data_IF_680085973617
#
_entry.id   IF_680085973617
#
_cell.length_a   1.000
_cell.length_b   1.000
_cell.length_c   1.000
_cell.angle_alpha   90.00
_cell.angle_beta   90.00
_cell.angle_gamma   90.00
#
_symmetry.space_group_name_H-M   'P 1'
#
loop_
_entity.id
_entity.type
_entity.pdbx_description
1 polymer ?
#
# COMPACT_ATOMS: atom_id res chain seq x y z
N UNK A 1 13.73 15.74 -1.15
CA UNK A 1 14.51 14.40 -1.62
C UNK A 1 14.26 14.23 0.42
N UNK A 2 13.94 13.86 1.25
CA UNK A 2 14.36 13.53 2.80
C UNK A 2 14.34 11.98 2.48
N UNK A 3 15.93 11.29 2.56
CA UNK A 3 16.25 10.08 3.07
C UNK A 3 16.00 10.00 4.45
N UNK A 4 14.61 8.95 4.61
CA UNK A 4 14.93 8.61 5.68
C UNK A 4 15.85 7.42 5.79
N UNK A 5 16.92 7.64 6.72
CA UNK A 5 17.78 6.73 7.01
C UNK A 5 16.80 5.45 8.11
N UNK A 6 16.25 4.25 7.67
CA UNK A 6 15.74 3.49 8.51
C UNK A 6 16.56 3.84 10.27
N UNK A 7 15.59 3.67 11.07
CA UNK A 7 16.09 3.44 12.70
C UNK A 7 16.65 2.18 12.84
N UNK A 8 18.01 2.19 13.79
CA UNK A 8 18.55 0.65 14.25
C UNK A 8 17.70 -0.16 13.78
N UNK A 9 16.58 0.14 14.76
CA UNK A 9 15.67 -1.16 14.89
C UNK A 9 14.99 -1.45 13.30
N UNK A 10 14.48 -0.38 12.84
CA UNK A 10 13.70 -1.14 11.52
C UNK A 10 15.04 -1.77 10.77
N UNK A 11 16.05 -1.64 10.35
CA UNK A 11 17.13 -2.39 10.08
C UNK A 11 16.94 -4.23 10.39
N UNK A 12 17.04 -3.72 11.63
CA UNK A 12 17.72 -5.22 12.89
C UNK A 12 16.27 -5.58 12.22
N UNK A 13 14.80 -5.38 12.20
CA UNK A 13 13.53 -5.82 11.56
C UNK A 13 13.50 -6.43 9.89
N UNK A 14 14.44 -5.52 9.31
CA UNK A 14 14.39 -6.27 7.82
C UNK A 14 15.05 -7.30 7.25
N UNK A 15 16.27 -7.40 8.41
CA UNK A 15 17.56 -8.37 8.24
C UNK A 15 16.64 -9.55 8.96
N UNK A 16 16.09 -9.35 9.89
CA UNK A 16 14.80 -10.76 10.97
C UNK A 16 13.92 -11.32 9.79
N UNK A 17 13.09 -9.82 8.62
CA UNK A 17 12.59 -10.33 7.67
C UNK A 17 13.15 -11.54 6.43
N UNK A 18 14.42 -11.12 6.71
CA UNK A 18 14.89 -11.89 5.20
C UNK A 18 15.04 -13.43 5.51
N UNK A 19 15.94 -13.18 7.21
CA UNK A 19 16.30 -14.36 7.67
C UNK A 19 14.60 -15.47 7.82
N UNK A 20 13.38 -15.21 8.07
CA UNK A 20 12.70 -15.91 7.75
C UNK A 20 12.14 -16.22 6.78
N UNK A 21 12.70 -15.72 5.61
CA UNK A 21 12.03 -15.72 4.35
C UNK A 21 12.96 -17.30 4.03
N UNK A 22 13.88 -16.60 4.07
CA UNK A 22 15.09 -17.92 4.01
C UNK A 22 15.32 -18.75 4.70
N UNK A 23 15.15 -19.10 5.64
CA UNK A 23 14.65 -19.91 6.49
C UNK A 23 13.60 -20.85 6.01
N UNK A 24 12.16 -20.33 5.49
CA UNK A 24 11.05 -20.72 5.18
C UNK A 24 11.60 -21.67 3.67
N UNK A 25 12.38 -20.80 3.13
CA UNK A 25 12.52 -21.33 1.44
C UNK A 25 13.35 -22.68 1.93
N UNK A 26 14.60 -23.19 2.76
CA UNK A 26 15.31 -24.09 3.06
C UNK A 26 14.51 -24.86 3.43
N UNK A 27 13.52 -25.01 4.41
CA UNK A 27 12.58 -25.76 4.81
C UNK A 27 12.07 -26.93 3.54
N UNK A 28 11.59 -26.34 2.63
CA UNK A 28 11.26 -26.79 1.61
C UNK A 28 12.11 -27.81 1.14
N UNK A 29 13.18 -28.22 1.57
CA UNK A 29 14.05 -29.05 0.80
C UNK A 29 15.11 -28.56 -0.33
N UNK A 30 15.16 -27.31 -0.53
CA UNK A 30 15.47 -26.34 -2.14
C UNK A 30 16.80 -26.40 -1.80
N UNK A 31 17.90 -26.70 -3.34
CA UNK A 31 19.12 -26.74 -3.42
C UNK A 31 19.39 -25.09 -3.15
N UNK A 32 20.34 -24.74 -2.48
CA UNK A 32 21.04 -23.60 -2.39
C UNK A 32 20.94 -22.64 -3.67
N UNK A 33 21.25 -22.63 -4.38
CA UNK A 33 20.57 -22.33 -5.66
C UNK A 33 19.65 -21.63 -5.83
N UNK A 34 18.43 -22.48 -5.78
CA UNK A 34 17.61 -22.25 -5.92
C UNK A 34 16.12 -21.19 -4.88
N UNK A 35 17.24 -21.54 -3.95
CA UNK A 35 16.72 -20.77 -2.53
C UNK A 35 17.11 -19.25 -2.88
N UNK A 36 18.52 -19.17 -3.11
CA UNK A 36 18.86 -17.57 -3.69
C UNK A 36 18.15 -17.16 -4.82
N UNK A 37 18.02 -17.16 -5.61
CA UNK A 37 16.75 -17.27 -6.75
C UNK A 37 15.54 -16.39 -6.38
N UNK A 38 15.42 -17.52 -5.56
CA UNK A 38 13.79 -17.43 -4.95
C UNK A 38 13.64 -15.92 -3.68
N UNK A 39 14.81 -16.26 -2.94
CA UNK A 39 14.82 -15.22 -2.20
C UNK A 39 14.92 -13.92 -2.67
N UNK A 40 15.59 -13.84 -3.49
CA UNK A 40 16.17 -12.17 -4.73
C UNK A 40 14.90 -12.30 -5.31
N UNK A 41 13.77 -12.68 -6.11
CA UNK A 41 12.56 -12.89 -6.42
C UNK A 41 11.85 -12.41 -5.44
N UNK A 42 11.77 -12.67 -4.40
CA UNK A 42 10.79 -12.22 -2.69
C UNK A 42 11.33 -10.74 -2.37
N UNK A 43 12.47 -10.81 -2.83
CA UNK A 43 13.29 -9.38 -2.10
C UNK A 43 13.77 -8.19 -3.41
N UNK A 44 13.34 -8.42 -4.53
CA UNK A 44 13.07 -7.99 -5.75
C UNK A 44 12.22 -6.41 -5.67
N UNK A 45 12.69 -5.29 -5.55
CA UNK A 45 12.63 -3.77 -5.61
C UNK A 45 10.73 -3.92 -6.68
N UNK A 46 10.24 -4.19 -6.42
CA UNK A 46 8.63 -4.32 -7.27
C UNK A 46 7.53 -3.67 -6.04
N UNK A 47 6.67 -3.06 -6.47
CA UNK A 47 5.73 -2.23 -5.72
C UNK A 47 5.24 -3.12 -4.96
N UNK A 48 4.62 -4.20 -5.06
CA UNK A 48 4.05 -5.39 -4.44
C UNK A 48 4.93 -5.77 -2.98
N UNK A 49 5.95 -6.13 -3.57
CA UNK A 49 7.47 -6.48 -2.12
C UNK A 49 7.67 -5.19 -1.70
N UNK A 50 7.65 -4.10 -1.68
CA UNK A 50 8.08 -2.58 -1.07
C UNK A 50 6.39 -2.54 -0.19
N UNK A 51 5.19 -2.88 -0.53
CA UNK A 51 4.47 -3.34 0.46
C UNK A 51 4.17 -3.84 1.71
N UNK A 52 4.66 -5.77 0.88
CA UNK A 52 4.64 -6.60 2.10
C UNK A 52 6.15 -6.51 2.95
N UNK A 53 7.23 -5.61 2.28
CA UNK A 53 8.32 -5.73 3.31
C UNK A 53 7.45 -4.27 4.21
N UNK A 54 6.67 -3.16 3.93
CA UNK A 54 6.60 -2.38 5.03
C UNK A 54 5.42 -2.69 6.17
N UNK A 55 4.55 -3.89 5.37
CA UNK A 55 3.83 -4.56 5.90
C UNK A 55 3.96 -5.55 7.21
N UNK A 56 5.34 -6.64 6.90
CA UNK A 56 5.74 -7.25 7.99
C UNK A 56 6.71 -6.67 8.75
N UNK A 57 7.08 -5.75 8.30
CA UNK A 57 8.38 -5.40 9.46
C UNK A 57 7.35 -4.22 10.54
N UNK A 58 5.92 -4.10 10.13
CA UNK A 58 5.18 -3.61 11.52
C UNK A 58 4.67 -5.02 12.17
N UNK A 59 4.24 -6.15 11.47
CA UNK A 59 3.94 -7.37 12.11
C UNK A 59 4.92 -7.65 12.83
N UNK A 60 6.61 -7.70 12.60
CA UNK A 60 7.39 -8.28 13.46
C UNK A 60 7.62 -7.54 14.62
N UNK A 61 7.86 -6.14 14.54
CA UNK A 61 7.57 -4.75 15.43
C UNK A 61 6.27 -4.99 16.67
N UNK A 62 5.32 -5.10 16.25
CA UNK A 62 4.02 -5.81 16.93
C UNK A 62 4.09 -7.10 17.51
N UNK A 63 4.95 -8.30 17.17
CA UNK A 63 4.60 -9.87 17.52
C UNK A 63 5.97 -9.88 18.63
N UNK A 64 6.75 -8.80 18.39
CA UNK A 64 8.26 -8.66 19.45
C UNK A 64 7.43 -8.56 20.71
N UNK A 65 6.68 -6.81 20.92
CA UNK A 65 6.14 -6.46 21.60
C UNK A 65 5.05 -7.14 22.66
N UNK A 66 4.38 -7.86 21.89
CA UNK A 66 3.27 -8.68 22.49
C UNK A 66 3.89 -10.28 22.51
N UNK A 67 5.11 -11.16 22.30
CA UNK A 67 5.62 -12.02 22.48
C UNK A 67 4.95 -13.53 21.75
N UNK A 68 4.53 -12.70 20.49
CA UNK A 68 3.94 -13.88 19.56
C UNK A 68 5.22 -14.34 18.65
N UNK A 69 5.13 -15.58 18.12
CA UNK A 69 5.72 -15.88 17.21
C UNK A 69 5.26 -15.74 15.57
N UNK A 70 7.10 -15.45 15.09
CA UNK A 70 7.22 -14.64 13.68
C UNK A 70 6.51 -15.61 12.81
N UNK A 71 6.14 -17.08 12.82
CA UNK A 71 6.33 -18.15 11.51
C UNK A 71 5.10 -18.72 11.95
N UNK A 72 4.61 -19.02 13.30
CA UNK A 72 3.83 -20.01 13.84
C UNK A 72 2.69 -19.35 14.82
N UNK A 73 2.37 -18.13 14.19
CA UNK A 73 1.15 -17.47 14.97
C UNK A 73 -0.17 -17.35 14.44
N UNK A 74 -1.16 -17.86 15.20
CA UNK A 74 -2.46 -18.22 15.56
C UNK A 74 -3.04 -17.32 14.70
N UNK A 75 -4.59 -17.51 14.02
CA UNK A 75 -5.27 -16.91 13.60
C UNK A 75 -6.36 -15.21 14.33
N UNK A 76 -5.93 -15.94 16.04
CA UNK A 76 -6.68 -14.90 16.50
C UNK A 76 -5.47 -14.35 16.74
N UNK A 77 -4.12 -14.58 17.09
CA UNK A 77 -3.09 -13.28 17.02
C UNK A 77 -3.05 -12.58 15.83
N UNK A 78 -2.87 -13.04 14.70
CA UNK A 78 -3.43 -12.38 13.47
C UNK A 78 -4.40 -11.41 13.26
N UNK A 79 -5.53 -11.80 14.18
CA UNK A 79 -6.94 -10.84 14.21
C UNK A 79 -6.75 -9.77 15.00
N UNK A 80 -6.02 -10.14 16.51
CA UNK A 80 -5.35 -9.21 17.33
C UNK A 80 -4.47 -8.36 16.97
N UNK A 81 -3.46 -8.62 15.83
CA UNK A 81 -2.92 -7.41 15.36
C UNK A 81 -3.11 -6.64 14.45
N UNK A 82 -4.15 -7.07 13.63
CA UNK A 82 -5.10 -6.03 12.79
C UNK A 82 -5.81 -5.19 13.77
N UNK A 83 -6.71 -5.87 14.66
CA UNK A 83 -7.31 -4.44 15.70
C UNK A 83 -6.72 -3.88 16.25
N UNK A 84 -5.23 -4.00 16.58
CA UNK A 84 -4.30 -3.04 16.73
C UNK A 84 -3.48 -1.66 15.71
N UNK A 85 -3.62 -2.86 14.52
CA UNK A 85 -3.37 -1.18 13.29
C UNK A 85 -4.68 -0.77 13.07
N UNK A 86 -5.99 -0.89 12.73
CA UNK A 86 -6.87 -0.63 12.75
C UNK A 86 -6.85 0.46 13.81
N UNK A 87 -7.07 0.64 14.91
CA UNK A 87 -7.26 1.46 16.17
C UNK A 87 -5.77 2.36 16.17
N UNK A 88 -4.72 2.09 15.97
CA UNK A 88 -3.38 2.75 16.22
C UNK A 88 -3.86 3.83 14.79
N UNK A 89 -3.21 3.38 13.67
CA UNK A 89 -3.63 4.04 12.63
C UNK A 89 -4.81 4.15 11.81
N UNK A 90 -6.20 3.92 12.10
CA UNK A 90 -7.78 4.32 11.11
C UNK A 90 -7.19 3.43 10.11
N UNK A 91 -6.58 2.73 9.98
CA UNK A 91 -6.70 1.75 8.51
C UNK A 91 -7.80 0.85 8.31
N UNK A 92 -8.13 1.44 6.68
CA UNK A 92 -9.66 0.63 6.41
C UNK A 92 -9.10 -0.83 5.59
N UNK A 93 -10.21 -0.98 5.54
CA UNK A 93 -10.48 -2.42 5.70
C UNK A 93 -9.54 -2.95 4.31
N UNK A 94 -9.62 -2.52 3.09
CA UNK A 94 -8.59 -2.54 2.01
C UNK A 94 -7.32 -2.73 2.74
N UNK A 95 -6.79 -1.70 3.05
CA UNK A 95 -5.43 -1.64 4.23
C UNK A 95 -5.29 -2.87 4.90
N UNK A 96 -6.46 -3.72 5.59
CA UNK A 96 -5.92 -4.31 6.49
C UNK A 96 -6.09 -5.91 5.88
N UNK A 97 -6.86 -5.85 4.62
CA UNK A 97 -6.77 -6.98 3.36
C UNK A 97 -5.47 -7.54 2.94
N UNK A 98 -4.65 -6.16 2.40
CA UNK A 98 -3.33 -5.91 2.43
C UNK A 98 -2.35 -6.40 3.47
N UNK A 99 -2.56 -5.95 4.65
CA UNK A 99 -1.82 -5.89 5.60
C UNK A 99 -1.94 -7.44 6.08
N UNK A 100 -3.11 -8.30 5.95
CA UNK A 100 -3.35 -9.65 6.18
C UNK A 100 -2.11 -10.52 4.97
N UNK A 101 -2.37 -10.32 3.71
CA UNK A 101 -2.07 -10.82 2.90
C UNK A 101 -0.26 -10.91 3.14
N UNK A 102 0.14 -10.12 3.41
CA UNK A 102 1.82 -9.55 3.29
C UNK A 102 2.13 -10.42 4.66
N UNK A 103 1.62 -10.33 5.83
CA UNK A 103 1.84 -11.38 7.21
C UNK A 103 1.50 -12.91 6.69
N UNK A 104 0.22 -13.33 6.05
CA UNK A 104 0.36 -14.82 6.17
C UNK A 104 1.61 -15.13 4.97
N UNK A 105 2.45 -14.87 4.34
CA UNK A 105 3.01 -14.85 3.34
C UNK A 105 4.38 -15.29 4.06
N UNK A 106 4.58 -14.68 5.67
CA UNK A 106 5.42 -15.31 6.41
C UNK A 106 5.42 -16.41 7.26
N UNK A 107 4.16 -16.99 7.18
CA UNK A 107 3.21 -18.08 8.22
C UNK A 107 3.90 -19.45 7.49
N UNK A 108 4.38 -20.55 8.46
CA UNK A 108 5.11 -21.92 8.07
C UNK A 108 3.92 -22.26 7.29
N UNK A 109 2.86 -22.24 7.73
CA UNK A 109 1.65 -22.86 6.93
C UNK A 109 0.28 -21.84 6.47
N UNK A 110 0.72 -21.14 5.09
CA UNK A 110 0.04 -20.00 4.80
C UNK A 110 -1.60 -20.16 4.04
N UNK A 111 -1.80 -21.18 3.66
CA UNK A 111 -2.98 -22.15 3.48
C UNK A 111 -4.22 -21.71 4.80
N UNK A 112 -3.62 -22.91 5.75
CA UNK A 112 -4.46 -22.59 7.05
C UNK A 112 -4.86 -21.10 7.54
N UNK A 113 -3.37 -20.01 7.26
CA UNK A 113 -4.39 -18.65 7.84
C UNK A 113 -4.95 -17.83 7.01
N UNK A 114 -4.86 -18.19 5.67
CA UNK A 114 -5.84 -17.38 4.49
C UNK A 114 -6.78 -18.06 4.73
N UNK A 115 -7.49 -19.21 5.19
CA UNK A 115 -8.90 -20.36 4.63
C UNK A 115 -9.27 -19.87 6.42
N UNK A 116 -8.56 -19.02 7.20
CA UNK A 116 -9.43 -19.05 8.73
C UNK A 116 -10.59 -18.10 8.66
N UNK A 117 -11.80 -18.76 8.77
CA UNK A 117 -13.06 -18.37 9.06
C UNK A 117 -12.81 -17.16 10.04
N UNK A 118 -12.57 -17.32 10.89
CA UNK A 118 -12.31 -16.08 12.28
C UNK A 118 -11.50 -14.71 11.35
N UNK A 119 -10.49 -14.95 11.08
CA UNK A 119 -9.57 -13.51 10.17
C UNK A 119 -10.82 -13.10 8.63
N UNK A 120 -11.36 -13.98 8.03
CA UNK A 120 -12.23 -13.58 6.86
C UNK A 120 -13.26 -13.10 7.49
N UNK A 121 -14.24 -13.35 8.67
CA UNK A 121 -15.34 -12.82 9.61
C UNK A 121 -14.70 -11.48 9.78
N UNK A 122 -13.47 -11.19 10.70
CA UNK A 122 -13.49 -9.94 11.20
C UNK A 122 -12.90 -9.28 9.80
N UNK A 123 -12.50 -9.31 8.90
CA UNK A 123 -12.15 -8.03 7.76
C UNK A 123 -13.26 -8.24 7.06
N UNK A 124 -14.31 -9.16 6.73
CA UNK A 124 -15.73 -8.88 6.40
C UNK A 124 -16.22 -8.18 7.38
N UNK A 125 -16.54 -7.72 8.61
CA UNK A 125 -17.24 -6.63 9.55
C UNK A 125 -16.33 -5.92 9.47
N UNK A 126 -15.39 -5.19 9.30
CA UNK A 126 -14.43 -4.21 8.77
C UNK A 126 -15.15 -3.53 7.52
N UNK A 127 -14.94 -4.31 6.63
CA UNK A 127 -15.77 -4.42 5.03
C UNK A 127 -16.77 -3.56 4.88
N UNK A 128 -18.11 -4.32 5.97
CA UNK A 128 -19.50 -3.72 5.96
C UNK A 128 -19.85 -2.61 7.04
N UNK A 129 -18.98 -2.18 7.65
CA UNK A 129 -18.83 -1.01 8.92
C UNK A 129 -18.37 0.09 8.08
N UNK A 130 -17.58 0.13 6.62
CA UNK A 130 -16.88 1.07 5.87
C UNK A 130 -18.38 2.30 5.28
N UNK A 131 -17.95 3.38 5.46
CA UNK A 131 -18.47 4.41 5.00
C UNK A 131 -19.07 3.56 3.30
N UNK A 132 -19.98 3.78 3.03
CA UNK A 132 -20.28 3.96 1.60
C UNK A 132 -19.51 4.92 1.10
N UNK A 133 -18.30 4.15 -0.33
CA UNK A 133 -18.02 5.00 -0.93
C UNK A 133 -18.85 5.78 -1.52
N UNK A 134 -18.70 7.45 -1.81
CA UNK A 134 -19.56 7.94 -2.88
C UNK A 134 -18.70 7.89 -4.29
N UNK A 135 -19.89 7.58 -5.10
CA UNK A 135 -19.65 7.33 -6.12
C UNK A 135 -19.50 8.38 -6.90
N UNK A 136 -20.20 9.64 -6.47
CA UNK A 136 -20.21 11.17 -7.09
C UNK A 136 -19.20 11.05 -6.76
N UNK A 137 -18.29 11.50 -7.89
CA UNK A 137 -17.26 12.57 -8.41
C UNK A 137 -17.99 13.31 -8.43
N UNK A 138 -17.56 15.10 -7.53
CA UNK A 138 -18.59 16.19 -7.74
C UNK A 138 -18.21 16.68 -8.98
N UNK A 139 -19.49 16.82 -9.84
CA UNK A 139 -19.26 17.39 -11.50
C UNK A 139 -18.75 18.60 -11.51
N UNK A 140 -17.22 19.17 -11.86
CA UNK A 140 -16.92 20.07 -11.80
C UNK A 140 -17.69 20.76 -12.71
N UNK A 141 -18.04 22.23 -12.53
CA UNK A 141 -18.38 23.08 -13.53
C UNK A 141 -17.38 23.71 -13.64
N UNK A 142 -16.99 23.64 -15.32
CA UNK A 142 -16.16 24.42 -16.29
C UNK A 142 -16.69 25.50 -17.12
N UNK A 143 -17.43 26.11 -16.73
CA UNK A 143 -18.34 26.75 -16.96
C UNK A 143 -17.41 28.47 -16.94
N UNK A 144 -17.09 28.48 -15.66
CA UNK A 144 -16.10 30.02 -15.28
C UNK A 144 -14.72 29.95 -16.00
N UNK A 145 -14.21 28.50 -16.18
CA UNK A 145 -12.75 28.50 -16.77
C UNK A 145 -13.24 28.45 -18.34
N UNK A 146 -13.89 28.26 -18.61
CA UNK A 146 -14.29 28.66 -20.43
C UNK A 146 -14.84 29.93 -20.63
N UNK A 147 -15.48 30.95 -19.67
CA UNK A 147 -15.79 32.05 -19.73
C UNK A 147 -14.39 32.99 -19.59
N UNK A 148 -13.45 32.91 -19.08
CA UNK A 148 -12.33 33.07 -18.37
C UNK A 148 -11.60 33.18 -20.13
N UNK A 149 -11.38 31.83 -20.55
CA UNK A 149 -10.27 31.33 -21.42
C UNK A 149 -10.93 32.37 -23.01
N UNK A 150 -12.45 32.51 -22.69
CA UNK A 150 -13.17 33.24 -23.85
C UNK A 150 -12.94 34.76 -23.83
N UNK A 151 -12.18 34.99 -22.64
CA UNK A 151 -11.90 37.01 -22.97
C UNK A 151 -10.89 37.44 -23.46
N UNK A 152 -9.92 36.23 -23.71
CA UNK A 152 -8.83 36.61 -24.10
C UNK A 152 -9.18 35.85 -26.20
N UNK A 153 -9.33 37.40 -26.84
CA UNK A 153 -9.54 36.82 -28.34
C UNK A 153 -8.67 36.39 -29.33
N UNK A 154 -9.09 35.55 -30.27
CA UNK A 154 -7.71 35.03 -30.84
C UNK A 154 -7.60 35.26 -31.50
N UNK A 155 -6.96 37.18 -32.52
CA UNK A 155 -7.16 37.84 -33.54
C UNK A 155 -5.93 37.89 -33.52
N UNK A 156 -5.34 38.24 -34.86
CA UNK A 156 -3.98 38.73 -35.42
C UNK A 156 -3.91 39.75 -34.62
N UNK A 157 -4.29 40.66 -33.80
CA UNK A 157 -4.05 42.21 -33.26
C UNK A 157 -3.64 41.99 -31.80
N UNK A 158 -4.16 40.37 -31.02
CA UNK A 158 -4.40 40.34 -29.52
C UNK A 158 -2.69 40.36 -29.62
N UNK A 159 -2.17 40.60 -28.55
CA UNK A 159 -0.61 40.80 -27.89
C UNK A 159 -0.28 39.31 -27.68
N UNK A 160 0.89 39.19 -27.69
CA UNK A 160 1.55 37.80 -27.10
C UNK A 160 1.58 37.38 -26.02
N UNK A 161 1.80 38.27 -25.25
CA UNK A 161 1.46 37.99 -24.07
C UNK A 161 -0.04 37.70 -23.17
N UNK A 162 -1.18 38.07 -23.84
CA UNK A 162 -2.25 37.25 -23.88
C UNK A 162 -2.63 36.15 -24.30
N UNK A 163 -2.27 35.58 -25.41
CA UNK A 163 -2.18 34.42 -26.00
C UNK A 163 -1.37 33.25 -25.38
N UNK A 164 -0.26 33.84 -25.40
CA UNK A 164 0.80 32.57 -24.27
C UNK A 164 0.50 32.50 -22.44
N UNK A 165 -1.07 33.46 -22.26
CA UNK A 165 -1.77 33.48 -20.77
C UNK A 165 -2.61 32.55 -21.23
N UNK A 166 -3.52 32.73 -22.51
CA UNK A 166 -4.24 31.73 -22.95
C UNK A 166 -3.91 30.08 -22.98
N UNK A 167 -2.99 29.60 -23.49
CA UNK A 167 -1.89 28.68 -23.91
C UNK A 167 -1.79 28.00 -22.49
N UNK A 168 -1.26 28.85 -21.82
CA UNK A 168 -0.57 28.06 -20.70
C UNK A 168 -2.12 27.94 -19.57
N UNK A 169 -2.85 28.22 -19.48
CA UNK A 169 -4.18 28.23 -18.71
C UNK A 169 -5.08 27.14 -19.38
N UNK A 170 -5.08 26.95 -20.65
CA UNK A 170 -5.66 25.82 -21.70
C UNK A 170 -4.73 24.58 -21.34
N UNK A 171 -3.28 24.36 -21.53
CA UNK A 171 -2.50 23.35 -21.49
C UNK A 171 -2.79 22.57 -19.67
N UNK A 172 -2.97 24.11 -18.80
CA UNK A 172 -3.23 23.71 -17.36
C UNK A 172 -4.43 22.83 -17.09
N UNK A 173 -5.72 23.21 -17.97
CA UNK A 173 -6.61 22.50 -17.93
C UNK A 173 -6.67 21.27 -18.47
N UNK A 174 -6.14 21.17 -19.47
CA UNK A 174 -6.02 19.74 -20.66
C UNK A 174 -5.20 18.80 -19.74
N UNK A 175 -4.00 19.34 -19.18
CA UNK A 175 -2.95 18.32 -18.14
C UNK A 175 -3.19 17.83 -17.01
N UNK A 176 -4.12 18.84 -16.16
CA UNK A 176 -4.45 19.04 -14.89
C UNK A 176 -5.65 18.06 -14.43
N UNK A 177 -6.68 18.52 -15.17
CA UNK A 177 -8.25 18.25 -15.10
C UNK A 177 -8.47 16.57 -15.68
N UNK A 178 -6.91 15.99 -16.41
CA UNK A 178 -7.52 14.40 -16.16
C UNK A 178 -8.06 13.68 -15.69
N UNK A 179 -9.03 13.13 -16.15
CA UNK A 179 -9.76 11.89 -15.24
C UNK A 179 -8.48 11.03 -14.76
N UNK A 180 -8.35 10.84 -13.64
CA UNK A 180 -7.70 9.64 -12.64
C UNK A 180 -9.09 8.19 -12.81
#
# INVERSE_FOLDING_TARGET
ISQDSPSSDTAELDALRVALIRQQLVKQGLNEQAVEELLAQKLAPTGTNRGYRKNQIRFLAWARQNNVSYTTFTPVELVNFLANMRRTHNLQASTLSTLRAAVTHLHDEPTGIRESSLINSYIDSMTRQAPPISIHRPTIDVSPALTFARTIPSRTTTSVKSLQQKLAFLLAMAALLRPS
#
